data_IF_934785118016
#
_entry.id   IF_934785118016
#
_cell.length_a   1.000
_cell.length_b   1.000
_cell.length_c   1.000
_cell.angle_alpha   90.00
_cell.angle_beta   90.00
_cell.angle_gamma   90.00
#
_symmetry.space_group_name_H-M   'P 1'
#
loop_
_entity.id
_entity.type
_entity.pdbx_description
1 polymer ?
#
# COMPACT_ATOMS: atom_id res chain seq x y z
N UNK A 1 15.88 9.89 -17.49
CA UNK A 1 15.88 8.80 -16.49
C UNK A 1 14.39 8.50 -16.49
N UNK A 2 14.14 7.24 -16.63
CA UNK A 2 12.64 6.72 -16.95
C UNK A 2 12.26 7.02 -14.94
N UNK A 3 11.02 8.04 -15.17
CA UNK A 3 10.31 7.75 -13.77
C UNK A 3 9.67 5.96 -13.84
N UNK A 4 9.63 5.50 -12.72
CA UNK A 4 8.73 4.51 -12.63
C UNK A 4 7.59 4.54 -11.97
N UNK A 5 6.35 4.86 -12.94
CA UNK A 5 5.30 5.07 -12.39
C UNK A 5 4.77 3.73 -12.07
N UNK A 6 4.23 3.87 -10.51
CA UNK A 6 3.50 3.16 -9.56
C UNK A 6 1.90 3.18 -9.07
N UNK A 7 1.63 2.65 -9.86
CA UNK A 7 -0.38 2.93 -9.75
C UNK A 7 -1.03 1.93 -8.71
N UNK A 8 -0.47 2.29 -7.01
CA UNK A 8 -1.36 1.00 -6.08
C UNK A 8 -2.81 1.18 -6.18
N UNK A 9 -2.96 0.25 -6.29
CA UNK A 9 -4.87 0.69 -6.01
C UNK A 9 -5.14 -0.48 -4.63
N UNK A 10 -5.35 0.68 -3.67
CA UNK A 10 -5.41 0.34 -1.85
C UNK A 10 -6.66 0.56 -1.92
N UNK A 11 -7.30 -0.63 -0.61
CA UNK A 11 -8.40 -0.60 -0.06
C UNK A 11 -8.59 -0.50 1.72
N UNK A 12 -9.37 -0.09 2.51
CA UNK A 12 -8.71 0.78 3.83
C UNK A 12 -10.22 0.08 4.24
N UNK A 13 -10.26 -0.40 5.79
CA UNK A 13 -11.32 -0.10 6.71
C UNK A 13 -11.38 0.97 7.42
N UNK A 14 -12.02 1.96 7.08
CA UNK A 14 -11.99 3.46 8.04
C UNK A 14 -10.64 3.72 7.85
N UNK A 15 -10.63 5.35 8.24
CA UNK A 15 -9.69 6.23 8.52
C UNK A 15 -8.67 6.61 7.41
N UNK A 16 -10.02 6.99 6.59
CA UNK A 16 -9.05 7.07 4.79
C UNK A 16 -8.40 8.12 4.97
N UNK A 17 -9.03 9.11 5.18
CA UNK A 17 -8.43 10.82 5.07
C UNK A 17 -6.70 10.97 5.81
N UNK A 18 -6.61 10.39 7.48
CA UNK A 18 -5.52 10.26 7.35
C UNK A 18 -4.26 9.81 6.67
N UNK A 19 -4.67 8.65 6.50
CA UNK A 19 -3.93 7.49 5.74
C UNK A 19 -3.59 7.78 4.20
N UNK A 20 -4.60 8.63 3.39
CA UNK A 20 -4.49 9.09 2.23
C UNK A 20 -3.73 10.42 2.06
N UNK A 21 -3.54 11.22 3.42
CA UNK A 21 -2.40 12.45 3.68
C UNK A 21 -0.98 12.06 3.95
N UNK A 22 -1.37 10.69 4.78
CA UNK A 22 0.30 9.67 4.90
C UNK A 22 1.05 9.93 3.81
N UNK A 23 0.36 9.09 2.65
CA UNK A 23 1.03 8.31 1.74
C UNK A 23 1.22 9.58 0.56
N UNK A 24 -0.25 10.87 0.24
CA UNK A 24 0.45 11.82 -0.54
C UNK A 24 1.91 12.48 0.08
N UNK A 25 2.02 12.32 1.29
CA UNK A 25 3.51 13.29 1.82
C UNK A 25 4.61 12.00 1.74
N UNK A 26 4.26 11.06 2.32
CA UNK A 26 5.66 10.00 2.08
C UNK A 26 6.30 9.64 1.01
N UNK A 27 4.67 9.34 -0.03
CA UNK A 27 5.47 9.16 -1.72
C UNK A 27 5.52 9.37 -2.76
N UNK A 28 4.77 11.07 -2.21
CA UNK A 28 4.20 12.17 -3.36
C UNK A 28 3.38 11.25 -4.28
N UNK A 29 2.32 10.85 -3.80
CA UNK A 29 1.39 10.20 -4.04
C UNK A 29 -0.07 11.00 -4.65
N UNK A 30 -0.30 11.06 -6.08
CA UNK A 30 -1.72 11.01 -5.94
C UNK A 30 -2.89 10.89 -6.37
N UNK A 31 -3.84 10.88 -5.54
CA UNK A 31 -5.42 10.75 -5.59
C UNK A 31 -5.65 10.50 -6.85
N UNK A 32 -6.27 9.74 -7.64
CA UNK A 32 -6.93 10.16 -9.15
C UNK A 32 -8.05 9.61 -9.21
N UNK A 33 -8.46 8.32 -8.30
CA UNK A 33 -9.67 8.23 -8.19
C UNK A 33 -10.20 7.59 -6.75
N UNK A 34 -11.38 8.42 -6.18
CA UNK A 34 -11.90 7.89 -4.60
C UNK A 34 -13.17 7.31 -4.75
N UNK A 35 -13.33 5.92 -4.40
CA UNK A 35 -14.40 5.28 -4.15
C UNK A 35 -14.88 4.89 -2.53
N UNK A 36 -16.28 5.35 -2.06
CA UNK A 36 -16.42 5.33 -1.27
C UNK A 36 -16.87 3.81 -1.22
N UNK A 37 -16.99 2.99 0.32
CA UNK A 37 -17.47 1.44 -0.06
C UNK A 37 -19.24 1.43 0.21
N UNK A 38 -19.69 2.70 0.72
CA UNK A 38 -21.05 2.68 0.50
C UNK A 38 -21.45 2.62 -1.06
N UNK A 39 -20.67 3.17 -1.44
CA UNK A 39 -21.05 3.94 -3.36
C UNK A 39 -20.72 2.67 -4.01
N UNK A 40 -19.89 1.59 -3.77
CA UNK A 40 -19.94 0.64 -4.53
C UNK A 40 -21.26 -0.10 -4.87
N UNK A 41 -21.01 -0.48 -6.20
CA UNK A 41 -22.25 -1.50 -6.33
C UNK A 41 -22.24 -3.07 -5.86
N UNK A 42 -20.88 -3.21 -5.79
CA UNK A 42 -20.87 -4.64 -4.84
C UNK A 42 -20.23 -4.59 -3.65
N UNK A 43 -20.47 -5.88 -2.52
CA UNK A 43 -19.62 -5.89 -1.53
C UNK A 43 -18.61 -5.98 -1.69
N UNK A 44 -17.73 -6.19 -0.82
CA UNK A 44 -16.47 -5.73 -1.04
C UNK A 44 -16.22 -7.71 -0.44
N UNK A 45 -15.21 -8.94 -0.99
CA UNK A 45 -14.81 -9.72 -0.95
C UNK A 45 -14.54 -10.17 0.93
N UNK A 46 -14.79 -11.48 1.92
CA UNK A 46 -14.70 -11.14 2.95
C UNK A 46 -13.47 -11.46 2.92
N UNK A 47 -12.27 -11.28 4.10
CA UNK A 47 -10.98 -11.01 3.98
C UNK A 47 -10.17 -10.28 3.86
N UNK A 48 -10.58 -9.13 2.30
CA UNK A 48 -10.10 -8.14 1.17
C UNK A 48 -9.71 -6.84 2.56
N UNK A 49 -10.06 -7.23 3.51
CA UNK A 49 -9.94 -5.61 4.35
C UNK A 49 -9.53 -6.00 5.39
N UNK A 50 -7.94 -5.91 5.86
CA UNK A 50 -6.96 -6.10 6.76
C UNK A 50 -7.38 -5.05 8.33
N UNK A 51 -6.99 -5.54 9.57
CA UNK A 51 -7.15 -4.41 10.50
C UNK A 51 -6.64 -3.66 10.53
N UNK A 52 -5.75 -2.42 11.03
CA UNK A 52 -4.83 -1.34 10.88
C UNK A 52 -3.80 -1.64 11.91
N UNK A 53 -4.04 -2.93 12.85
CA UNK A 53 -2.90 -2.93 14.18
C UNK A 53 -2.18 -4.29 13.80
N UNK A 54 -2.12 -4.38 12.51
CA UNK A 54 -1.17 -5.71 12.14
C UNK A 54 0.25 -5.35 11.83
N UNK A 55 1.19 -3.75 11.33
CA UNK A 55 1.81 -3.57 11.23
C UNK A 55 3.49 -4.74 11.89
N UNK A 56 3.74 -5.30 10.39
CA UNK A 56 4.31 -5.76 10.58
C UNK A 56 5.95 -5.91 9.86
N UNK A 57 6.66 -6.44 9.84
CA UNK A 57 8.62 -6.62 8.84
C UNK A 57 8.39 -7.82 8.68
N UNK A 58 7.58 -8.65 7.50
CA UNK A 58 7.83 -10.30 7.20
C UNK A 58 8.97 -10.11 6.62
N UNK A 59 9.66 -9.03 5.90
CA UNK A 59 11.12 -9.61 5.44
C UNK A 59 11.83 -8.16 5.59
N UNK A 60 12.99 -8.34 6.47
CA UNK A 60 14.06 -6.64 6.28
C UNK A 60 14.17 -6.20 4.42
N UNK A 61 14.28 -4.78 4.32
CA UNK A 61 14.80 -4.58 2.92
C UNK A 61 16.36 -5.62 2.80
N UNK A 62 16.61 -6.35 2.51
CA UNK A 62 17.28 -7.04 2.04
C UNK A 62 18.27 -7.57 0.76
N UNK A 63 19.58 -7.70 -0.13
CA UNK A 63 19.88 -8.01 -1.10
C UNK A 63 19.30 -9.07 -1.48
N UNK A 64 18.48 -9.71 -2.76
CA UNK A 64 18.45 -10.64 -3.32
C UNK A 64 19.05 -11.30 -4.25
N UNK A 65 18.81 -12.06 -5.13
CA UNK A 65 19.64 -12.66 -6.57
C UNK A 65 19.51 -11.57 -7.50
N UNK A 66 17.88 -11.15 -7.32
CA UNK A 66 17.28 -10.55 -8.68
C UNK A 66 16.99 -9.05 -8.32
N UNK A 67 17.58 -8.72 -7.45
CA UNK A 67 17.16 -7.17 -6.75
C UNK A 67 18.31 -6.32 -6.19
N UNK A 68 18.83 -5.14 -6.15
CA UNK A 68 19.98 -4.53 -5.61
C UNK A 68 18.77 -4.71 -4.04
N UNK A 69 17.96 -4.59 -3.71
CA UNK A 69 16.97 -4.78 -2.31
C UNK A 69 15.67 -4.94 -2.66
N UNK A 70 14.93 -6.18 -1.87
CA UNK A 70 13.48 -6.51 -1.68
C UNK A 70 13.70 -6.44 -0.10
N UNK A 71 12.12 -6.26 0.16
CA UNK A 71 11.95 -6.67 1.41
C UNK A 71 9.93 -6.59 1.14
N UNK A 72 9.53 -6.84 2.40
CA UNK A 72 8.28 -6.78 2.43
C UNK A 72 7.80 -6.54 4.12
N UNK A 73 6.58 -5.76 4.18
CA UNK A 73 6.10 -5.50 5.28
C UNK A 73 4.71 -5.47 5.19
N UNK A 74 3.88 -5.56 5.96
CA UNK A 74 2.45 -4.29 6.48
C UNK A 74 2.65 -3.27 7.59
N UNK A 75 1.95 -2.41 6.88
CA UNK A 75 2.22 -1.16 7.59
C UNK A 75 1.28 -0.62 8.47
N UNK A 76 1.02 0.18 9.30
CA UNK A 76 -0.09 0.72 10.52
C UNK A 76 -1.06 0.96 10.07
N UNK A 77 -1.43 0.46 8.34
CA UNK A 77 -2.66 0.73 8.30
C UNK A 77 -3.33 -0.64 7.41
N UNK A 78 -2.64 -1.96 8.12
CA UNK A 78 -3.27 -3.13 7.60
C UNK A 78 -2.70 -3.39 5.75
N UNK A 79 -2.34 -2.24 4.70
CA UNK A 79 -1.19 -2.82 3.56
C UNK A 79 0.00 -3.49 3.70
N UNK A 80 -0.28 -4.85 3.15
CA UNK A 80 1.41 -5.28 3.15
C UNK A 80 1.47 -5.05 1.83
N UNK A 81 3.17 -4.52 1.47
CA UNK A 81 3.60 -3.95 0.26
C UNK A 81 5.07 -5.07 0.04
N UNK A 82 5.24 -5.05 -0.88
CA UNK A 82 6.37 -5.13 -1.76
C UNK A 82 7.21 -4.26 -2.23
N UNK A 83 8.61 -4.61 -1.48
CA UNK A 83 9.19 -3.25 -2.50
C UNK A 83 10.23 -3.82 -2.54
N UNK A 84 10.32 -3.47 -4.10
CA UNK A 84 11.49 -3.46 -5.15
C UNK A 84 12.45 -2.82 -5.49
N UNK A 85 13.86 -2.23 -5.18
CA UNK A 85 14.70 -1.18 -6.07
C UNK A 85 14.92 -1.93 -6.82
N UNK A 86 14.56 -1.19 -7.89
CA UNK A 86 15.21 -1.17 -9.51
C UNK A 86 16.32 -0.51 -9.36
N UNK A 87 17.47 -0.71 -10.65
CA UNK A 87 18.35 -0.15 -10.80
C UNK A 87 18.23 0.87 -12.43
#
# INVERSE_FOLDING_TARGET
MAETLTQPYLMFDGRYEETLEFYRTALGAQIDMMMRHKDSPEPLPPGMLRSSNDSQVQMPLEKIFWSPRFGMLTDRFGISWMINVVA
#
